data_IF_590617141516
#
_entry.id   IF_590617141516
#
_cell.length_a   1.000
_cell.length_b   1.000
_cell.length_c   1.000
_cell.angle_alpha   90.00
_cell.angle_beta   90.00
_cell.angle_gamma   90.00
#
_symmetry.space_group_name_H-M   'P 1'
#
loop_
_entity.id
_entity.type
_entity.pdbx_description
1 polymer ?
#
# COMPACT_ATOMS: atom_id res chain seq x y z
N UNK A 1 -8.11 -28.42 1.57
CA UNK A 1 -8.12 -27.43 1.83
C UNK A 1 -6.51 -27.15 2.34
N UNK A 2 -6.33 -26.21 3.09
CA UNK A 2 -5.36 -25.90 3.35
C UNK A 2 -5.75 -25.06 4.95
N UNK A 3 -4.86 -25.14 6.22
CA UNK A 3 -4.85 -24.86 7.68
C UNK A 3 -3.85 -23.95 7.53
N UNK A 4 -4.21 -23.19 8.05
CA UNK A 4 -3.26 -21.48 8.61
C UNK A 4 -3.26 -21.42 10.17
N UNK A 5 -2.65 -22.09 10.95
CA UNK A 5 -2.61 -21.65 12.12
C UNK A 5 -0.96 -21.07 12.94
N UNK A 6 -1.53 -19.92 14.03
CA UNK A 6 -0.20 -18.89 14.04
C UNK A 6 0.41 -19.66 14.56
N UNK A 7 2.16 -19.30 14.69
CA UNK A 7 3.35 -20.50 14.99
C UNK A 7 3.68 -19.19 15.75
N UNK A 8 4.31 -18.21 15.49
CA UNK A 8 5.02 -16.96 16.08
C UNK A 8 4.46 -15.59 16.01
N UNK A 9 4.45 -15.13 17.15
CA UNK A 9 4.21 -13.52 17.48
C UNK A 9 5.27 -12.75 17.52
N UNK A 10 5.18 -11.64 16.97
CA UNK A 10 6.40 -10.57 17.19
C UNK A 10 5.42 -9.21 17.42
N UNK A 11 6.43 -8.79 18.11
CA UNK A 11 5.59 -7.14 19.04
C UNK A 11 6.81 -5.78 18.69
N UNK A 12 5.87 -5.44 17.59
CA UNK A 12 6.23 -4.42 16.63
C UNK A 12 6.32 -3.08 17.20
N UNK A 13 5.57 -2.77 18.03
CA UNK A 13 4.56 -1.72 19.06
C UNK A 13 3.68 -1.05 18.21
N UNK A 14 3.65 0.59 18.45
CA UNK A 14 2.48 0.56 17.45
C UNK A 14 3.06 1.55 15.84
N UNK A 15 2.63 0.52 15.09
CA UNK A 15 3.37 0.86 14.00
C UNK A 15 2.03 1.09 12.67
N UNK A 16 0.76 1.30 12.81
CA UNK A 16 -0.53 1.36 12.19
C UNK A 16 -0.19 0.54 10.67
N UNK A 17 0.17 -0.81 10.90
CA UNK A 17 0.39 -1.64 9.68
C UNK A 17 -1.44 -1.70 8.83
N UNK A 18 -1.20 -0.71 7.49
CA UNK A 18 -1.96 -1.06 6.89
C UNK A 18 -2.02 -1.89 5.47
N UNK A 19 -0.76 -2.57 5.21
CA UNK A 19 -0.81 -3.67 4.61
C UNK A 19 0.58 -4.94 4.65
N UNK A 20 0.23 -5.68 4.19
CA UNK A 20 1.38 -6.82 4.35
C UNK A 20 1.60 -7.55 3.25
N UNK A 21 2.46 -8.34 2.69
CA UNK A 21 3.43 -8.82 1.85
C UNK A 21 4.21 -9.71 2.15
N UNK A 22 4.43 -11.14 1.06
CA UNK A 22 5.37 -12.07 1.87
C UNK A 22 5.81 -12.38 0.47
N UNK A 23 7.14 -11.85 0.06
CA UNK A 23 7.73 -12.09 -0.89
C UNK A 23 8.17 -13.97 -1.23
N UNK A 24 8.72 -14.11 -2.20
CA UNK A 24 8.40 -15.40 -2.76
C UNK A 24 9.95 -16.53 -1.84
N UNK A 25 11.22 -15.19 -1.35
CA UNK A 25 11.59 -15.68 -0.18
C UNK A 25 11.40 -16.23 1.00
N UNK A 26 10.20 -16.17 1.24
CA UNK A 26 9.28 -16.21 2.61
C UNK A 26 9.55 -14.79 3.48
N UNK A 27 10.39 -13.52 2.91
CA UNK A 27 10.69 -12.26 4.16
C UNK A 27 8.90 -11.57 4.09
N UNK A 28 8.88 -11.41 4.37
CA UNK A 28 7.52 -10.53 5.64
C UNK A 28 8.03 -9.42 5.58
N UNK A 29 7.26 -8.57 4.79
CA UNK A 29 6.96 -7.19 4.54
C UNK A 29 5.76 -6.29 4.89
N UNK A 30 5.88 -5.56 5.57
CA UNK A 30 4.39 -4.15 6.16
C UNK A 30 4.56 -3.03 6.10
N UNK A 31 3.46 -2.34 5.60
CA UNK A 31 3.12 -1.20 5.55
C UNK A 31 3.46 -0.40 7.00
N UNK A 32 4.32 0.33 7.80
CA UNK A 32 4.18 1.06 8.80
C UNK A 32 3.52 2.62 8.22
N UNK A 33 2.69 2.77 8.74
CA UNK A 33 1.56 4.32 8.21
C UNK A 33 2.64 5.53 9.32
N UNK A 34 2.16 5.00 10.49
CA UNK A 34 3.15 5.98 11.47
C UNK A 34 4.55 5.91 11.10
N UNK A 35 5.32 5.38 10.65
CA UNK A 35 6.79 5.68 10.50
C UNK A 35 6.78 5.61 8.77
N UNK A 36 6.11 6.01 7.82
CA UNK A 36 5.76 6.04 6.77
C UNK A 36 6.98 5.14 5.83
N UNK A 37 7.00 4.03 5.80
CA UNK A 37 7.77 3.13 5.69
C UNK A 37 7.31 1.63 5.41
N UNK A 38 7.78 0.83 4.71
CA UNK A 38 8.22 -0.23 4.82
C UNK A 38 9.06 -0.73 5.63
N UNK A 39 8.47 -2.18 6.56
CA UNK A 39 9.39 -3.04 7.53
C UNK A 39 9.37 -4.04 7.01
N UNK A 40 10.58 -4.46 7.78
CA UNK A 40 10.29 -6.49 8.08
C UNK A 40 10.56 -6.50 9.46
N UNK A 41 10.37 -7.63 9.77
CA UNK A 41 10.63 -8.47 11.40
C UNK A 41 11.75 -8.06 11.77
N UNK A 42 12.07 -8.22 12.72
CA UNK A 42 13.58 -8.38 13.51
C UNK A 42 13.96 -9.11 14.61
N UNK A 43 14.93 -9.49 14.87
CA UNK A 43 15.31 -10.58 16.00
C UNK A 43 15.67 -9.59 17.07
N UNK A 44 15.57 -8.35 16.83
CA UNK A 44 17.07 -7.75 17.68
C UNK A 44 16.36 -6.47 17.99
N UNK A 45 15.11 -5.84 17.10
CA UNK A 45 14.59 -4.57 17.41
C UNK A 45 13.25 -4.86 17.09
N UNK A 46 12.45 -4.05 17.42
CA UNK A 46 10.66 -3.77 17.18
C UNK A 46 10.13 -4.19 15.76
N UNK A 47 10.83 -3.88 14.72
CA UNK A 47 10.96 -3.86 13.10
C UNK A 47 12.15 -3.29 12.87
N UNK A 48 12.99 -3.87 11.15
CA UNK A 48 13.74 -3.48 10.75
C UNK A 48 12.99 -2.13 9.55
N UNK A 49 13.32 -0.97 9.25
CA UNK A 49 13.13 -0.10 7.96
C UNK A 49 13.75 -0.80 6.82
N UNK A 50 13.38 -1.21 5.60
CA UNK A 50 13.42 -1.76 4.73
C UNK A 50 13.79 -0.54 3.01
N UNK A 51 12.36 0.02 3.34
CA UNK A 51 12.33 1.27 2.25
C UNK A 51 11.45 2.58 2.98
N UNK A 52 11.76 3.93 2.33
CA UNK A 52 10.86 4.91 2.80
C UNK A 52 10.33 5.45 1.27
N UNK A 53 9.33 6.30 1.26
CA UNK A 53 9.70 7.17 0.01
C UNK A 53 10.48 8.07 -0.12
N UNK A 54 11.00 8.81 -1.03
CA UNK A 54 12.01 9.69 -1.40
C UNK A 54 11.74 11.00 -1.03
N UNK A 55 10.64 11.33 -0.21
CA UNK A 55 9.95 12.74 -0.26
C UNK A 55 10.15 12.62 1.53
N UNK A 56 10.27 11.90 1.61
CA UNK A 56 9.98 11.41 3.55
C UNK A 56 11.70 11.58 3.81
N UNK A 57 11.65 13.04 5.21
CA UNK A 57 12.83 13.00 5.17
C UNK A 57 13.58 12.41 6.53
N UNK A 58 12.77 11.58 7.16
CA UNK A 58 13.30 11.27 8.24
C UNK A 58 12.16 9.85 8.53
N UNK A 59 12.23 8.91 9.17
CA UNK A 59 11.71 7.56 9.87
C UNK A 59 11.27 8.03 11.35
N UNK A 60 10.26 8.53 11.44
CA UNK A 60 9.76 9.28 12.94
C UNK A 60 8.31 8.43 13.20
N UNK A 61 8.02 8.72 14.54
CA UNK A 61 6.15 7.76 14.45
C UNK A 61 5.56 9.29 14.46
N UNK A 62 5.14 9.84 13.05
CA UNK A 62 4.53 11.01 13.10
C UNK A 62 3.54 10.77 11.19
N UNK A 63 2.82 10.15 10.79
CA UNK A 63 1.71 9.85 9.87
C UNK A 63 1.70 11.16 9.19
N UNK A 64 2.62 11.05 8.18
CA UNK A 64 3.15 12.24 7.08
C UNK A 64 2.24 12.47 5.88
N UNK A 65 2.49 11.39 4.75
CA UNK A 65 2.24 11.04 3.99
C UNK A 65 1.26 9.96 3.81
N UNK A 66 0.74 9.19 4.78
CA UNK A 66 0.19 8.24 5.05
C UNK A 66 -0.03 7.30 3.97
N UNK A 67 1.05 6.52 4.47
CA UNK A 67 1.73 4.94 2.87
C UNK A 67 1.27 4.46 3.72
N UNK A 68 0.29 3.70 2.80
CA UNK A 68 -0.91 2.86 3.35
C UNK A 68 -1.18 1.09 2.39
N UNK A 69 -0.58 0.74 1.18
CA UNK A 69 -0.05 0.13 0.21
C UNK A 69 1.10 -0.35 -0.15
N UNK A 70 0.80 -1.71 -0.29
CA UNK A 70 1.85 -2.71 -0.94
C UNK A 70 1.71 -3.70 -1.94
N UNK A 71 2.21 -3.67 -2.81
CA UNK A 71 2.46 -4.80 -3.67
C UNK A 71 3.61 -5.87 -4.23
N UNK A 72 3.36 -6.97 -4.46
CA UNK A 72 4.52 -7.38 -5.00
C UNK A 72 4.53 -7.71 -6.40
N UNK A 73 5.56 -7.85 -7.33
CA UNK A 73 5.33 -8.47 -8.83
C UNK A 73 6.43 -9.27 -8.86
N UNK A 74 6.40 -10.30 -9.65
CA UNK A 74 7.18 -11.40 -9.93
C UNK A 74 7.89 -12.00 -8.27
N UNK A 75 7.00 -11.91 -7.52
CA UNK A 75 7.58 -12.75 -5.85
C UNK A 75 7.87 -11.70 -5.15
N UNK A 76 8.39 -10.26 -5.53
CA UNK A 76 9.09 -9.19 -5.03
C UNK A 76 7.99 -8.32 -4.47
N UNK A 77 8.93 -7.49 -3.13
CA UNK A 77 8.02 -6.07 -3.45
C UNK A 77 8.05 -5.02 -4.28
N UNK A 78 7.02 -4.50 -4.89
CA UNK A 78 7.43 -3.69 -6.21
C UNK A 78 6.46 -1.85 -5.66
N UNK A 79 5.50 -2.23 -5.73
CA UNK A 79 5.07 -1.19 -5.75
C UNK A 79 4.16 -0.64 -4.47
N UNK A 80 4.07 0.42 -4.19
CA UNK A 80 3.58 1.58 -2.51
C UNK A 80 2.75 2.67 -3.03
N UNK A 81 1.59 2.32 -2.48
CA UNK A 81 0.48 3.12 -2.44
C UNK A 81 0.95 4.55 -0.97
N UNK A 82 0.46 5.74 -1.36
CA UNK A 82 0.00 6.93 -0.77
C UNK A 82 -0.59 7.66 -0.32
N UNK A 83 -1.44 8.34 0.04
CA UNK A 83 -2.19 9.63 0.26
C UNK A 83 -1.73 10.86 -0.35
N UNK A 84 -0.51 11.31 0.10
CA UNK A 84 0.21 12.23 -0.37
C UNK A 84 1.56 11.85 -0.49
N UNK A 85 2.48 13.41 -0.61
CA UNK A 85 3.95 13.00 -1.17
C UNK A 85 4.44 14.49 0.08
N UNK A 86 3.53 14.67 1.23
CA UNK A 86 3.70 15.39 2.24
C UNK A 86 4.75 14.74 3.18
N UNK A 87 6.12 15.93 3.71
CA UNK A 87 6.32 15.08 4.50
C UNK A 87 6.60 16.20 6.01
N UNK A 88 5.03 16.52 6.07
CA UNK A 88 4.59 17.15 7.65
C UNK A 88 3.58 16.48 8.14
N UNK A 89 3.61 15.99 9.42
CA UNK A 89 2.87 15.71 10.37
C UNK A 89 1.27 15.74 10.22
N UNK A 90 0.64 14.43 9.72
CA UNK A 90 -0.91 14.77 9.09
C UNK A 90 -0.91 15.56 8.11
N UNK A 91 -0.52 15.90 7.38
CA UNK A 91 -0.46 16.82 6.41
C UNK A 91 -1.09 16.31 4.71
N UNK A 92 -0.95 14.71 5.06
CA UNK A 92 -2.09 14.22 3.87
C UNK A 92 -3.12 14.63 4.15
N UNK A 93 -3.91 14.88 5.58
CA UNK A 93 -5.40 14.93 5.69
C UNK A 93 -6.25 16.50 3.98
N UNK A 94 -5.27 17.30 4.28
CA UNK A 94 -5.55 18.51 3.43
C UNK A 94 -5.37 18.00 1.80
N UNK A 95 -5.01 16.96 1.72
CA UNK A 95 -4.20 16.04 0.20
C UNK A 95 -5.31 14.65 -0.18
N UNK A 96 -6.40 14.51 0.50
CA UNK A 96 -7.19 13.09 0.48
C UNK A 96 -7.82 12.88 -0.74
N UNK A 97 -7.99 13.99 -1.51
CA UNK A 97 -9.25 14.18 -2.74
C UNK A 97 -8.11 13.83 -4.16
N UNK A 98 -6.67 14.12 -4.04
CA UNK A 98 -5.81 14.03 -5.28
C UNK A 98 -4.87 13.60 -5.06
N UNK A 99 -4.41 13.80 -3.69
CA UNK A 99 -2.72 14.13 -3.46
C UNK A 99 -2.08 12.62 -3.35
N UNK A 100 -2.74 11.82 -3.67
CA UNK A 100 -2.23 10.69 -3.72
C UNK A 100 -1.64 9.57 -4.65
N UNK A 101 -0.32 8.94 -4.32
CA UNK A 101 0.30 8.31 -5.54
C UNK A 101 0.81 6.63 -5.67
N UNK A 102 0.78 6.01 -6.53
CA UNK A 102 1.75 4.93 -6.98
C UNK A 102 3.44 5.41 -6.81
N UNK A 103 4.05 4.65 -6.03
CA UNK A 103 5.13 4.52 -6.66
C UNK A 103 5.91 3.12 -6.98
N UNK A 104 6.90 2.95 -8.00
CA UNK A 104 7.67 1.86 -7.91
C UNK A 104 8.97 1.93 -6.84
N UNK A 105 8.87 1.01 -5.68
CA UNK A 105 9.97 1.23 -4.76
C UNK A 105 11.38 1.07 -5.21
N UNK A 106 11.35 0.24 -6.23
CA UNK A 106 12.46 -0.47 -6.78
C UNK A 106 13.59 0.98 -7.59
N UNK A 107 12.84 1.78 -7.90
CA UNK A 107 13.58 2.66 -9.12
C UNK A 107 13.30 3.92 -8.29
N UNK A 108 12.18 4.51 -7.01
CA UNK A 108 12.03 5.35 -6.63
C UNK A 108 10.78 6.34 -7.15
N UNK A 109 10.59 5.87 -8.58
CA UNK A 109 9.71 6.71 -9.44
C UNK A 109 8.36 6.72 -9.01
N UNK A 110 7.72 8.03 -9.09
CA UNK A 110 6.55 8.00 -9.16
C UNK A 110 5.65 7.98 -10.59
N UNK A 111 4.59 6.28 -10.21
CA UNK A 111 4.42 5.61 -11.68
C UNK A 111 2.83 6.14 -12.09
N UNK A 112 2.10 6.94 -10.60
CA UNK A 112 0.93 7.71 -10.75
C UNK A 112 0.32 8.26 -10.22
N UNK A 113 -0.10 9.61 -10.33
CA UNK A 113 -0.94 10.63 -9.58
C UNK A 113 -2.28 10.96 -9.43
N UNK A 114 -3.24 12.10 -8.89
CA UNK A 114 -4.29 12.43 -8.71
C UNK A 114 -5.15 11.37 -7.87
N UNK A 115 -4.78 10.69 -7.34
CA UNK A 115 -5.80 9.50 -6.34
C UNK A 115 -6.33 10.16 -5.46
N UNK A 116 -7.43 9.53 -4.93
CA UNK A 116 -8.23 9.93 -3.89
C UNK A 116 -7.83 8.89 -2.80
N UNK A 117 -7.29 8.56 -1.88
CA UNK A 117 -7.21 7.86 -0.69
C UNK A 117 -6.99 6.47 -1.18
N UNK A 118 -6.17 6.24 -2.45
CA UNK A 118 -5.19 5.13 -3.31
C UNK A 118 -5.32 3.62 -1.99
N UNK A 119 -5.71 2.39 -1.83
CA UNK A 119 -5.85 1.56 -1.41
C UNK A 119 -5.30 -0.11 -1.82
N UNK A 120 -4.66 -0.66 -1.27
CA UNK A 120 -4.23 -2.10 -1.57
C UNK A 120 -3.90 -2.93 -2.84
N UNK A 121 -2.77 -1.86 -2.91
CA UNK A 121 -2.52 -2.52 -4.53
C UNK A 121 -2.12 -3.68 -4.87
N UNK A 122 -2.23 -4.23 -5.54
CA UNK A 122 -2.13 -5.86 -6.52
C UNK A 122 -1.57 -5.69 -7.98
N UNK A 123 -1.10 -6.71 -8.15
CA UNK A 123 -0.02 -7.17 -9.19
C UNK A 123 -1.22 -8.45 -9.35
N UNK A 124 -1.81 -8.17 -10.66
CA UNK A 124 -2.76 -9.50 -11.13
C UNK A 124 -2.81 -9.11 -12.83
N UNK A 125 -2.84 -10.39 -13.75
CA UNK A 125 -2.99 -10.71 -14.85
C UNK A 125 -1.97 -9.35 -15.70
N UNK A 126 -1.18 -9.36 -15.16
CA UNK A 126 0.18 -8.04 -16.02
C UNK A 126 -0.55 -6.60 -15.52
N UNK A 127 -1.52 -6.09 -15.00
CA UNK A 127 -1.43 -5.01 -14.32
C UNK A 127 -1.50 -4.83 -12.92
N UNK A 128 -1.35 -3.32 -12.72
CA UNK A 128 -1.30 -3.00 -11.17
C UNK A 128 -2.76 -2.09 -10.67
N UNK A 129 -3.38 -3.07 -10.04
CA UNK A 129 -4.66 -2.78 -10.09
C UNK A 129 -4.68 -2.42 -8.16
N UNK A 130 -5.94 -1.63 -8.03
CA UNK A 130 -5.85 -0.74 -6.67
C UNK A 130 -7.20 -0.14 -6.47
N UNK A 131 -8.10 0.33 -5.46
CA UNK A 131 -8.71 0.81 -4.84
C UNK A 131 -8.53 2.32 -4.94
N UNK A 132 -8.95 2.98 -5.38
CA UNK A 132 -9.34 4.59 -5.25
C UNK A 132 -10.71 4.76 -4.23
N UNK A 133 -9.90 5.05 -3.46
CA UNK A 133 -11.10 4.17 -1.50
C UNK A 133 -11.83 5.88 -1.79
N UNK A 134 -11.34 6.59 -1.97
CA UNK A 134 -11.95 8.08 -1.67
C UNK A 134 -12.75 8.54 -2.92
N UNK A 135 -12.73 7.90 -3.72
CA UNK A 135 -13.94 7.55 -4.90
C UNK A 135 -15.03 6.76 -5.24
N UNK A 136 -14.54 5.82 -3.88
CA UNK A 136 -15.50 4.32 -4.10
C UNK A 136 -15.00 3.63 -5.40
N UNK A 137 -13.98 3.75 -6.02
CA UNK A 137 -13.58 2.93 -7.38
C UNK A 137 -12.72 1.98 -7.80
N UNK A 138 -12.92 0.65 -7.56
CA UNK A 138 -12.19 -0.19 -8.32
C UNK A 138 -11.40 0.21 -10.15
N UNK A 139 -10.51 -0.52 -9.92
CA UNK A 139 -9.53 -0.48 -11.48
C UNK A 139 -7.95 -0.56 -11.15
N UNK A 140 -7.63 -0.10 -12.19
CA UNK A 140 -5.82 -0.47 -12.57
C UNK A 140 -4.80 0.45 -12.90
N UNK A 141 -3.77 0.89 -13.08
CA UNK A 141 -3.17 1.99 -13.34
C UNK A 141 -2.60 1.68 -14.88
N UNK A 142 -3.29 2.28 -15.79
CA UNK A 142 -2.96 2.28 -17.37
C UNK A 142 -1.56 2.43 -17.80
N UNK A 143 -0.49 0.94 -18.32
CA UNK A 143 0.55 0.80 -18.17
C UNK A 143 1.44 1.79 -19.30
N UNK A 144 0.92 2.04 -20.03
CA UNK A 144 1.48 3.55 -20.75
C UNK A 144 0.61 4.93 -20.60
N UNK A 145 0.00 5.27 -19.75
CA UNK A 145 -0.83 6.51 -19.62
C UNK A 145 -0.30 6.93 -18.28
N UNK A 146 0.08 5.94 -17.15
CA UNK A 146 0.43 6.46 -15.72
C UNK A 146 -1.08 6.68 -15.07
N UNK A 147 -2.16 6.58 -15.92
CA UNK A 147 -3.36 7.17 -15.30
C UNK A 147 -3.93 6.15 -14.92
N UNK A 148 -4.96 6.41 -13.64
CA UNK A 148 -6.04 5.10 -12.88
C UNK A 148 -7.12 5.05 -13.87
N UNK A 149 -7.33 3.65 -14.52
CA UNK A 149 -8.62 3.18 -15.38
C UNK A 149 -9.74 2.63 -14.37
N UNK A 150 -11.32 3.58 -13.79
CA UNK A 150 -11.95 3.10 -13.02
C UNK A 150 -12.87 1.92 -13.97
N UNK A 151 -12.63 0.70 -13.58
CA UNK A 151 -13.87 -0.48 -13.87
C UNK A 151 -14.88 -0.77 -13.18
N UNK A 152 -15.14 -0.75 -11.86
CA UNK A 152 -16.04 -0.77 -11.31
C UNK A 152 -16.32 0.87 -9.87
N UNK A 153 -17.59 0.94 -10.00
CA UNK A 153 -18.16 1.80 -8.58
C UNK A 153 -18.45 0.82 -8.04
N UNK A 154 -17.95 0.72 -6.45
CA UNK A 154 -18.37 0.40 -5.00
C UNK A 154 -18.85 1.22 -4.22
N UNK A 155 -20.09 1.51 -3.53
CA UNK A 155 -20.55 2.44 -2.67
C UNK A 155 -20.08 2.38 -1.22
N UNK A 156 -18.95 3.01 -1.01
CA UNK A 156 -18.07 2.68 0.09
C UNK A 156 -17.02 3.12 0.04
N UNK A 157 -16.25 3.29 1.59
CA UNK A 157 -14.85 3.61 1.70
C UNK A 157 -14.05 1.87 1.40
N UNK A 158 -13.15 1.87 0.38
CA UNK A 158 -12.89 0.87 -0.25
C UNK A 158 -11.42 0.28 0.82
N UNK A 159 -11.59 -0.90 1.33
CA UNK A 159 -10.36 -1.48 1.71
C UNK A 159 -10.47 -3.01 1.91
N UNK A 160 -8.70 -3.56 1.11
CA UNK A 160 -8.31 -4.69 0.91
C UNK A 160 -8.90 -5.39 -0.49
N UNK A 161 -8.15 -6.15 -0.94
CA UNK A 161 -8.44 -6.33 -2.26
C UNK A 161 -7.60 -7.54 -2.74
N UNK A 162 -8.26 -8.52 -3.10
CA UNK A 162 -8.10 -10.10 -2.98
C UNK A 162 -8.51 -10.28 -5.08
N UNK A 163 -7.54 -11.42 -5.38
CA UNK A 163 -7.87 -11.75 -6.63
C UNK A 163 -8.54 -13.63 -6.28
N UNK A 164 -9.79 -14.14 -6.92
CA UNK A 164 -9.50 -15.49 -6.82
C UNK A 164 -10.14 -15.79 -7.95
N UNK A 165 -9.58 -16.54 -9.31
CA UNK A 165 -9.67 -16.84 -10.65
C UNK A 165 -10.39 -15.21 -11.53
N UNK A 166 -11.08 -15.49 -12.06
CA UNK A 166 -11.71 -14.52 -12.19
C UNK A 166 -12.41 -13.08 -11.71
N UNK A 167 -12.10 -13.68 -10.74
CA UNK A 167 -13.04 -12.92 -9.28
C UNK A 167 -11.88 -11.45 -8.59
N UNK A 168 -11.90 -10.38 -8.46
CA UNK A 168 -11.73 -9.65 -7.56
C UNK A 168 -13.01 -8.93 -6.27
N UNK A 169 -12.22 -9.82 -5.36
CA UNK A 169 -12.66 -9.38 -3.59
C UNK A 169 -12.40 -8.08 -3.06
N UNK A 170 -13.73 -7.58 -3.11
CA UNK A 170 -12.87 -6.23 -2.27
C UNK A 170 -13.97 -5.50 -1.05
N UNK A 171 -12.85 -5.29 -0.74
CA UNK A 171 -14.10 -4.89 1.07
C UNK A 171 -14.11 -3.52 0.83
N UNK A 172 -15.46 -3.40 1.71
CA UNK A 172 -16.05 -1.88 2.08
C UNK A 172 -15.78 -1.81 3.58
N UNK A 173 -15.97 -0.76 3.84
CA UNK A 173 -16.97 0.27 5.25
C UNK A 173 -17.45 1.28 4.53
N UNK A 174 -18.96 1.49 5.71
CA UNK A 174 -19.84 2.14 5.43
C UNK A 174 -19.09 3.49 6.24
#
# INVERSE_FOLDING_TARGET
DRLYVPRVGYTTGDVDAHDVVVEDSGRALFVSTMLNCIATLSETRSLKPVWKPPFISKIIPEDRCHLNGLATRDGEARYATSVSRTDIIDGWREHRRDGGCVIDITTNEIIATGLSMPHSPRWHGGKLWLLNAGTGEFGFIGPDSGKFEPVAFCPGFLRGLAFHGDYAVVGMSG
#
